data_IF_500091033540
#
_entry.id   IF_500091033540
#
_cell.length_a   1.000
_cell.length_b   1.000
_cell.length_c   1.000
_cell.angle_alpha   90.00
_cell.angle_beta   90.00
_cell.angle_gamma   90.00
#
_symmetry.space_group_name_H-M   'P 1'
#
loop_
_entity.id
_entity.type
_entity.pdbx_description
1 polymer ?
#
# COMPACT_ATOMS: atom_id res chain seq x y z
N UNK A 1 1.69 26.54 -13.93
CA UNK A 1 1.63 24.87 -14.07
C UNK A 1 1.44 23.98 -15.57
N UNK A 2 1.91 22.96 -15.90
CA UNK A 2 1.62 22.42 -16.89
C UNK A 2 0.61 21.79 -16.88
N UNK A 3 -0.25 21.51 -18.38
CA UNK A 3 -1.73 21.10 -18.61
C UNK A 3 -1.55 19.61 -18.27
N UNK A 4 -2.88 19.11 -17.34
CA UNK A 4 -2.64 17.48 -17.44
C UNK A 4 -2.55 17.13 -18.41
N UNK A 5 -1.87 15.39 -18.64
CA UNK A 5 -1.63 14.90 -19.28
C UNK A 5 -3.28 14.28 -19.91
N UNK A 6 -3.35 13.75 -21.04
CA UNK A 6 -4.58 13.26 -21.84
C UNK A 6 -4.40 11.58 -21.72
N UNK A 7 -5.38 11.19 -21.16
CA UNK A 7 -5.58 9.73 -20.16
C UNK A 7 -5.21 9.07 -21.42
N UNK A 8 -4.00 8.13 -20.73
CA UNK A 8 -3.89 6.73 -21.76
C UNK A 8 -4.73 6.29 -22.13
N UNK A 9 -4.45 5.25 -23.29
CA UNK A 9 -5.51 4.66 -24.22
C UNK A 9 -5.18 2.85 -23.72
N UNK A 10 -3.91 2.71 -23.04
CA UNK A 10 -3.58 1.26 -22.79
C UNK A 10 -4.58 0.81 -21.08
N UNK A 11 -4.49 -0.35 -21.33
CA UNK A 11 -4.52 -1.06 -20.18
C UNK A 11 -3.75 -0.79 -18.68
N UNK A 12 -4.36 0.20 -17.52
CA UNK A 12 -3.07 0.45 -16.94
C UNK A 12 -2.32 -0.72 -16.07
N UNK A 13 -1.17 -0.85 -16.37
CA UNK A 13 -0.18 -1.47 -15.75
C UNK A 13 0.13 -1.16 -14.39
N UNK A 14 -0.28 -2.82 -13.84
CA UNK A 14 -0.11 -2.66 -12.16
C UNK A 14 1.57 -2.32 -12.24
N UNK A 15 2.22 -2.84 -12.40
CA UNK A 15 4.03 -2.28 -12.22
C UNK A 15 4.28 -0.97 -12.06
N UNK A 16 3.26 -0.24 -13.26
CA UNK A 16 3.47 1.34 -13.07
C UNK A 16 2.71 2.60 -11.88
N UNK A 17 2.03 0.94 -11.14
CA UNK A 17 1.30 2.23 -10.60
C UNK A 17 1.58 1.38 -8.75
N UNK A 18 2.34 0.59 -8.40
CA UNK A 18 2.50 -0.08 -7.37
C UNK A 18 3.33 0.50 -6.54
N UNK A 19 4.03 1.33 -6.35
CA UNK A 19 5.00 2.25 -5.75
C UNK A 19 3.56 3.50 -5.50
N UNK A 20 3.23 4.36 -6.16
CA UNK A 20 1.92 5.19 -5.94
C UNK A 20 0.58 4.47 -4.57
N UNK A 21 0.30 3.46 -5.10
CA UNK A 21 -0.43 2.69 -4.49
C UNK A 21 0.54 1.91 -3.34
N UNK A 22 1.37 1.56 -2.88
CA UNK A 22 2.24 1.33 -1.53
C UNK A 22 2.35 2.91 -0.72
N UNK A 23 2.76 3.66 -1.35
CA UNK A 23 2.64 5.41 -0.88
C UNK A 23 1.17 5.57 -0.15
N UNK A 24 0.39 5.47 -1.16
CA UNK A 24 -0.62 5.69 -0.41
C UNK A 24 -1.42 5.01 0.74
N UNK A 25 -1.06 3.87 0.38
CA UNK A 25 -1.56 2.73 1.62
C UNK A 25 -0.99 2.67 2.56
N UNK A 26 0.04 3.00 2.98
CA UNK A 26 0.82 3.34 4.24
C UNK A 26 0.41 3.92 4.60
N UNK A 27 0.47 5.54 4.12
CA UNK A 27 0.17 7.21 4.29
C UNK A 27 -1.58 6.84 4.68
N UNK A 28 -2.30 6.70 4.43
CA UNK A 28 -3.53 5.78 4.39
C UNK A 28 -3.34 5.50 6.13
N UNK A 29 -2.99 4.55 6.62
CA UNK A 29 -2.44 3.52 7.79
C UNK A 29 -1.94 4.92 8.86
N UNK A 30 -1.02 5.27 8.47
CA UNK A 30 0.17 6.22 9.37
C UNK A 30 -1.45 7.23 10.30
N UNK A 31 -2.45 7.64 8.75
CA UNK A 31 -3.22 9.11 9.17
C UNK A 31 -4.62 7.97 9.59
N UNK A 32 -4.74 7.23 9.88
CA UNK A 32 -6.12 6.24 10.63
C UNK A 32 -7.01 6.13 9.77
N UNK A 33 -7.04 6.65 8.51
CA UNK A 33 -7.81 6.47 7.36
C UNK A 33 -8.05 5.58 6.72
N UNK A 34 -7.36 3.86 6.54
CA UNK A 34 -7.46 3.09 6.30
C UNK A 34 -8.18 2.11 6.55
N UNK A 35 -8.83 2.27 7.50
CA UNK A 35 -10.13 1.18 7.86
C UNK A 35 -9.62 -0.28 8.41
N UNK A 36 -8.50 -0.65 8.22
CA UNK A 36 -7.52 -1.61 8.71
C UNK A 36 -6.29 -1.96 9.11
N UNK A 37 -6.30 -2.37 9.89
CA UNK A 37 -4.82 -2.51 10.75
C UNK A 37 -3.77 -2.88 9.82
N UNK A 38 -2.80 -2.95 9.05
CA UNK A 38 -1.64 -3.88 8.32
C UNK A 38 -0.85 -4.04 9.39
N UNK A 39 -0.84 -4.06 10.86
CA UNK A 39 0.58 -4.62 11.49
C UNK A 39 1.80 -4.25 11.38
N UNK A 40 2.16 -3.10 10.70
CA UNK A 40 3.25 -2.32 11.06
C UNK A 40 2.74 -1.50 11.59
N UNK A 41 4.02 -0.79 12.37
CA UNK A 41 4.14 0.36 13.58
C UNK A 41 4.16 1.73 12.45
N UNK A 42 3.34 2.89 13.42
CA UNK A 42 3.57 3.57 12.87
C UNK A 42 5.09 4.61 12.15
N UNK A 43 5.84 4.60 13.06
CA UNK A 43 6.85 4.56 12.87
C UNK A 43 8.26 3.74 12.08
N UNK A 44 7.63 2.90 11.89
CA UNK A 44 8.33 1.68 10.12
C UNK A 44 7.66 2.04 9.43
N UNK A 45 6.17 2.55 9.13
CA UNK A 45 5.90 3.22 7.83
C UNK A 45 6.51 4.26 7.41
N UNK A 46 6.58 5.81 8.34
CA UNK A 46 7.20 6.43 8.01
C UNK A 46 8.92 6.51 7.73
N UNK A 47 9.06 6.13 7.83
CA UNK A 47 10.34 5.60 7.68
C UNK A 47 10.61 5.01 6.05
N UNK A 48 9.61 4.26 5.71
CA UNK A 48 9.35 3.39 4.49
C UNK A 48 8.87 4.73 3.28
N UNK A 49 8.34 5.72 3.94
CA UNK A 49 8.05 6.84 3.00
C UNK A 49 9.06 8.05 3.07
N UNK A 50 9.40 8.06 4.04
CA UNK A 50 11.11 9.01 3.90
C UNK A 50 12.05 8.71 3.78
N UNK A 51 12.32 7.02 3.10
CA UNK A 51 13.64 6.59 2.58
C UNK A 51 13.79 5.52 1.57
N UNK A 52 13.61 6.51 0.30
CA UNK A 52 12.93 5.86 -0.85
C UNK A 52 14.48 4.93 -1.53
N UNK A 53 14.21 3.39 -1.24
CA UNK A 53 15.27 2.72 -1.27
C UNK A 53 16.12 2.87 -2.64
N UNK A 54 17.36 3.48 -2.52
CA UNK A 54 18.31 3.76 -3.40
C UNK A 54 19.03 2.83 -3.27
N UNK A 55 18.73 1.55 -4.01
CA UNK A 55 19.93 0.56 -4.74
C UNK A 55 18.11 -0.58 -5.59
N UNK A 56 18.80 -0.92 -6.85
CA UNK A 56 17.78 -1.96 -7.54
C UNK A 56 18.34 -3.20 -6.62
N UNK A 57 17.66 -3.86 -6.28
CA UNK A 57 17.33 -5.23 -5.76
C UNK A 57 17.25 -5.81 -7.41
N UNK A 58 18.51 -6.72 -7.73
CA UNK A 58 18.63 -7.10 -8.43
C UNK A 58 17.88 -7.85 -8.60
N UNK A 59 16.65 -9.01 -9.47
CA UNK A 59 16.06 -9.58 -9.22
C UNK A 59 16.67 -11.02 -9.85
N UNK A 60 17.50 -11.40 -9.20
CA UNK A 60 18.08 -12.77 -9.03
C UNK A 60 17.28 -13.41 -8.03
N UNK A 61 15.83 -13.96 -8.42
CA UNK A 61 15.06 -15.07 -8.68
C UNK A 61 14.92 -15.91 -9.76
N UNK A 62 15.51 -16.92 -9.21
CA UNK A 62 15.28 -17.69 -10.89
C UNK A 62 13.70 -18.35 -10.88
N UNK A 63 13.04 -17.92 -11.92
CA UNK A 63 11.46 -18.35 -11.88
C UNK A 63 11.52 -20.04 -12.27
N UNK A 64 11.18 -20.29 -10.65
CA UNK A 64 10.28 -21.16 -10.79
C UNK A 64 8.84 -21.07 -11.03
N UNK A 65 8.62 -21.91 -12.23
CA UNK A 65 6.86 -21.76 -12.39
C UNK A 65 6.36 -22.60 -11.73
N UNK A 66 6.09 -22.26 -10.45
CA UNK A 66 4.69 -22.77 -9.92
C UNK A 66 4.19 -21.21 -9.63
N UNK A 67 3.70 -21.30 -10.13
CA UNK A 67 1.79 -20.30 -9.74
C UNK A 67 1.32 -20.73 -8.89
N UNK A 68 1.73 -19.93 -7.79
CA UNK A 68 1.13 -20.32 -6.08
C UNK A 68 -0.18 -19.83 -6.66
N UNK A 69 -1.28 -20.48 -6.48
CA UNK A 69 -2.82 -20.24 -6.78
C UNK A 69 -3.10 -19.41 -5.46
N UNK A 70 -2.69 -18.31 -4.61
CA UNK A 70 -3.10 -17.68 -4.20
C UNK A 70 -4.06 -16.51 -4.62
N UNK A 71 -5.25 -16.59 -4.19
CA UNK A 71 -6.29 -16.07 -4.86
C UNK A 71 -6.54 -14.77 -4.71
N UNK A 72 -5.75 -13.93 -3.57
CA UNK A 72 -5.52 -12.34 -3.26
C UNK A 72 -5.20 -11.74 -4.65
N UNK A 73 -4.24 -12.44 -5.19
CA UNK A 73 -3.44 -11.16 -6.02
C UNK A 73 -4.35 -11.12 -7.54
N UNK A 74 -5.05 -12.07 -7.97
CA UNK A 74 -6.33 -11.78 -8.50
C UNK A 74 -7.19 -10.92 -8.88
N UNK A 75 -7.43 -10.92 -6.90
CA UNK A 75 -8.49 -9.32 -6.70
C UNK A 75 -7.83 -8.21 -7.29
N UNK A 76 -6.92 -7.93 -7.27
CA UNK A 76 -6.17 -6.21 -8.28
C UNK A 76 -7.21 -5.69 -9.23
N UNK A 77 -8.36 -5.06 -8.86
CA UNK A 77 -8.97 -4.55 -9.57
C UNK A 77 -8.47 -4.16 -10.94
N UNK A 78 -6.94 -3.61 -11.32
CA UNK A 78 -6.34 -2.68 -12.34
C UNK A 78 -6.34 -3.11 -13.45
N UNK A 79 -7.06 -4.78 -13.29
CA UNK A 79 -7.30 -4.96 -14.84
C UNK A 79 -8.17 -4.86 -15.70
N UNK A 80 -8.78 -4.66 -15.60
CA UNK A 80 -10.47 -3.56 -15.92
C UNK A 80 -10.41 -2.16 -15.93
N UNK A 81 -8.63 -1.38 -15.53
CA UNK A 81 -9.15 0.05 -15.31
C UNK A 81 -8.51 0.65 -17.26
N UNK A 82 -9.04 1.45 -17.61
CA UNK A 82 -8.72 1.84 -18.81
C UNK A 82 -8.17 3.17 -19.39
N UNK A 83 -8.59 3.73 -17.85
CA UNK A 83 -7.69 5.54 -18.06
C UNK A 83 -7.22 6.03 -16.82
N UNK A 84 -6.36 6.63 -17.13
CA UNK A 84 -5.52 7.33 -15.50
C UNK A 84 -5.34 8.69 -15.38
N UNK A 85 -6.39 9.43 -14.57
CA UNK A 85 -6.19 10.63 -14.32
C UNK A 85 -5.08 11.30 -13.18
N UNK A 86 -4.63 12.13 -13.34
CA UNK A 86 -3.91 13.32 -12.02
C UNK A 86 -5.00 13.84 -11.47
N UNK A 87 -5.20 14.49 -10.51
CA UNK A 87 -5.63 15.25 -9.80
C UNK A 87 -4.78 16.10 -8.98
N UNK A 88 -4.49 17.19 -8.67
CA UNK A 88 -4.02 17.39 -7.25
C UNK A 88 -4.95 17.96 -6.09
N UNK A 89 -4.35 18.25 -5.11
CA UNK A 89 -4.75 18.61 -3.78
C UNK A 89 -5.67 20.13 -3.65
N UNK A 90 -6.46 20.19 -3.12
CA UNK A 90 -7.17 19.72 -2.16
C UNK A 90 -8.58 18.84 -3.16
N UNK A 91 -8.35 18.31 -4.46
CA UNK A 91 -9.27 17.68 -5.19
C UNK A 91 -9.47 16.54 -5.13
N UNK A 92 -8.01 15.99 -5.11
CA UNK A 92 -7.94 14.59 -4.77
C UNK A 92 -8.39 14.56 -3.50
N UNK A 93 -7.95 14.24 -2.25
CA UNK A 93 -8.38 14.17 -1.20
C UNK A 93 -10.24 14.35 -1.23
N UNK A 94 -10.66 14.87 -2.12
CA UNK A 94 -11.86 15.79 -1.91
C UNK A 94 -13.12 14.31 -3.16
N UNK A 95 -12.41 13.94 -4.11
CA UNK A 95 -12.67 13.04 -4.71
C UNK A 95 -12.60 11.29 -3.77
N UNK A 96 -11.66 11.29 -2.83
CA UNK A 96 -11.36 10.10 -2.19
C UNK A 96 -12.32 10.58 -0.98
N UNK A 97 -12.88 10.99 0.04
CA UNK A 97 -13.97 11.21 0.35
C UNK A 97 -14.99 11.54 -0.07
N UNK A 98 -15.29 11.51 -1.73
CA UNK A 98 -16.84 11.65 -2.10
C UNK A 98 -18.03 12.68 -2.66
N UNK A 99 -16.95 14.24 -1.42
CA UNK A 99 -16.96 15.15 -1.53
C UNK A 99 -17.03 15.79 -3.03
N UNK A 100 -16.01 15.76 -4.08
CA UNK A 100 -15.54 15.88 -5.15
C UNK A 100 -16.29 14.83 -6.35
N UNK A 101 -17.58 14.89 -6.91
CA UNK A 101 -18.41 14.18 -7.24
C UNK A 101 -18.08 14.28 -8.92
N UNK A 102 -17.59 15.26 -9.55
CA UNK A 102 -17.41 15.78 -11.49
C UNK A 102 -16.24 16.37 -11.34
N UNK A 103 -15.37 15.24 -12.34
CA UNK A 103 -14.21 15.85 -12.61
C UNK A 103 -14.26 16.67 -14.08
N UNK A 104 -14.24 18.12 -14.20
CA UNK A 104 -13.80 18.68 -15.82
C UNK A 104 -12.68 18.88 -15.95
N UNK A 105 -12.85 18.77 -17.53
CA UNK A 105 -11.41 18.54 -18.22
C UNK A 105 -12.09 19.05 -19.88
N UNK A 106 -10.72 19.72 -20.35
CA UNK A 106 -10.79 20.18 -22.10
C UNK A 106 -11.43 18.86 -22.29
N UNK A 107 -12.61 18.80 -23.22
CA UNK A 107 -12.94 17.88 -23.98
C UNK A 107 -11.64 17.27 -25.42
N UNK A 108 -10.70 16.98 -25.09
CA UNK A 108 -9.75 16.53 -26.12
C UNK A 108 -9.06 15.48 -25.60
N UNK A 109 -8.80 14.86 -26.96
CA UNK A 109 -8.16 13.77 -27.33
C UNK A 109 -8.55 12.19 -26.52
N UNK A 110 -7.99 11.77 -25.54
CA UNK A 110 -8.86 10.28 -25.23
C UNK A 110 -9.62 10.75 -24.25
N UNK A 111 -10.00 11.78 -23.02
CA UNK A 111 -11.22 12.20 -22.69
C UNK A 111 -12.40 12.10 -23.38
N UNK A 112 -12.38 12.11 -24.84
CA UNK A 112 -13.83 11.68 -26.14
C UNK A 112 -14.00 10.25 -25.88
N UNK A 113 -13.15 9.68 -25.04
CA UNK A 113 -13.58 8.21 -25.36
C UNK A 113 -14.03 7.65 -23.67
N UNK A 114 -14.14 8.12 -22.44
CA UNK A 114 -15.05 8.15 -21.60
C UNK A 114 -15.57 8.23 -21.39
N UNK A 115 -16.59 6.62 -20.87
CA UNK A 115 -18.27 6.88 -21.30
C UNK A 115 -18.54 6.23 -19.95
N UNK A 116 -19.96 6.11 -19.56
CA UNK A 116 -20.24 5.68 -18.33
C UNK A 116 -19.77 3.93 -18.37
N UNK A 117 -19.74 3.75 -17.25
CA UNK A 117 -19.08 2.48 -16.46
C UNK A 117 -17.65 2.56 -16.46
N UNK A 118 -17.15 2.96 -17.10
CA UNK A 118 -15.38 2.79 -17.12
C UNK A 118 -15.04 3.15 -16.29
N UNK A 119 -13.72 2.40 -15.21
CA UNK A 119 -13.12 3.12 -14.51
C UNK A 119 -11.86 3.52 -14.64
N UNK A 120 -11.50 4.41 -13.72
CA UNK A 120 -10.69 5.62 -14.18
C UNK A 120 -9.25 5.47 -12.88
N UNK A 121 -8.32 5.46 -12.87
CA UNK A 121 -7.69 4.97 -12.08
C UNK A 121 -6.95 6.74 -11.27
N UNK A 122 -7.44 7.20 -10.06
CA UNK A 122 -7.05 8.71 -10.40
C UNK A 122 -5.13 8.80 -9.46
N UNK A 123 -4.56 9.51 -9.62
CA UNK A 123 -3.02 9.52 -9.05
C UNK A 123 -2.52 7.91 -8.61
N UNK A 124 -2.98 7.09 -9.58
CA UNK A 124 -2.27 5.64 -9.56
C UNK A 124 -2.97 4.66 -8.49
N UNK A 125 -3.96 5.16 -7.57
CA UNK A 125 -4.21 4.91 -6.36
C UNK A 125 -5.25 4.62 -6.20
N UNK A 126 -6.26 5.80 -6.55
CA UNK A 126 -8.13 5.51 -5.99
C UNK A 126 -8.54 5.29 -7.47
N UNK A 127 -9.45 4.26 -7.67
CA UNK A 127 -10.33 3.98 -8.58
C UNK A 127 -11.78 4.24 -8.33
N UNK A 128 -11.85 5.31 -9.31
CA UNK A 128 -13.58 5.59 -9.36
C UNK A 128 -13.88 4.96 -10.69
N UNK A 129 -15.34 5.09 -10.33
CA UNK A 129 -16.54 4.26 -11.73
C UNK A 129 -16.75 5.57 -12.02
N UNK A 130 -16.99 6.04 -13.63
CA UNK A 130 -17.29 6.66 -14.54
C UNK A 130 -19.32 6.83 -14.46
N UNK A 131 -19.74 7.29 -13.42
CA UNK A 131 -21.81 7.12 -13.60
C UNK A 131 -22.28 7.84 -14.81
N UNK A 132 -21.39 9.02 -15.22
CA UNK A 132 -22.45 10.02 -16.67
C UNK A 132 -20.97 10.73 -17.14
N UNK A 133 -21.17 11.31 -18.17
CA UNK A 133 -20.63 12.14 -18.89
C UNK A 133 -21.65 13.20 -20.20
N UNK A 134 -21.20 14.18 -19.42
CA UNK A 134 -21.90 15.41 -20.37
C UNK A 134 -21.14 16.29 -20.50
N UNK A 135 -21.09 17.04 -21.65
CA UNK A 135 -20.25 18.31 -22.95
C UNK A 135 -21.23 19.17 -22.70
N UNK A 136 -19.93 20.51 -22.33
CA UNK A 136 -20.67 21.83 -22.17
C UNK A 136 -19.62 22.92 -23.14
N UNK A 137 -20.57 23.85 -23.73
CA UNK A 137 -19.53 24.94 -24.76
C UNK A 137 -18.32 25.43 -23.81
N UNK A 138 -18.65 25.45 -22.50
CA UNK A 138 -17.93 26.46 -21.37
C UNK A 138 -17.68 25.35 -20.14
N UNK A 139 -16.36 26.16 -19.43
CA UNK A 139 -16.00 25.66 -17.78
C UNK A 139 -17.40 26.41 -16.86
N UNK A 140 -17.60 27.82 -17.38
CA UNK A 140 -18.76 28.41 -16.91
C UNK A 140 -19.89 27.53 -16.86
N UNK A 141 -20.44 27.35 -18.07
CA UNK A 141 -21.67 26.52 -18.32
C UNK A 141 -21.82 25.15 -17.52
N UNK A 142 -20.65 24.46 -17.44
CA UNK A 142 -20.60 23.43 -16.49
C UNK A 142 -20.47 23.54 -15.34
N UNK A 143 -20.03 24.43 -14.19
CA UNK A 143 -20.16 24.21 -13.40
C UNK A 143 -21.22 25.01 -13.01
N UNK A 144 -22.40 25.48 -13.64
CA UNK A 144 -23.70 26.15 -13.44
C UNK A 144 -24.31 24.99 -13.21
N UNK A 145 -24.37 24.43 -14.37
CA UNK A 145 -25.23 23.09 -14.83
C UNK A 145 -25.04 21.90 -13.67
N UNK A 146 -23.46 21.47 -13.49
CA UNK A 146 -23.24 20.64 -12.74
C UNK A 146 -23.17 20.43 -11.27
N UNK A 147 -23.42 22.09 -10.47
CA UNK A 147 -23.26 22.38 -9.82
C UNK A 147 -21.59 22.79 -9.19
N UNK A 148 -21.32 24.03 -8.68
CA UNK A 148 -19.88 23.93 -8.22
C UNK A 148 -19.66 23.53 -7.15
N UNK A 149 -20.39 23.23 -6.56
CA UNK A 149 -20.35 22.53 -5.56
C UNK A 149 -19.53 21.31 -5.20
N UNK A 150 -20.02 20.69 -6.41
CA UNK A 150 -19.66 18.86 -7.04
C UNK A 150 -18.81 18.78 -7.55
N UNK A 151 -18.11 20.07 -8.14
CA UNK A 151 -16.77 19.88 -9.15
C UNK A 151 -15.96 20.37 -8.54
N UNK A 152 -16.16 21.76 -8.10
CA UNK A 152 -14.78 22.37 -7.64
C UNK A 152 -15.27 22.81 -5.84
N UNK A 153 -15.42 21.67 -4.96
CA UNK A 153 -15.74 22.08 -3.06
C UNK A 153 -14.54 22.66 -3.02
N UNK A 154 -15.45 24.03 -2.22
CA UNK A 154 -15.06 25.04 -1.31
C UNK A 154 -14.85 26.38 -2.02
N UNK A 155 -14.97 26.21 -3.35
CA UNK A 155 -14.68 27.76 -4.36
C UNK A 155 -16.41 28.21 -4.30
N UNK A 156 -16.02 29.95 -4.18
CA UNK A 156 -17.44 30.65 -3.56
C UNK A 156 -18.31 31.15 -5.13
N UNK A 157 -17.28 31.02 -5.73
CA UNK A 157 -18.26 31.62 -7.11
C UNK A 157 -17.86 31.10 -7.66
N UNK A 158 -18.86 31.05 -9.38
CA UNK A 158 -18.46 30.08 -11.07
C UNK A 158 -17.21 30.72 -11.77
N UNK A 159 -17.04 32.11 -10.94
CA UNK A 159 -15.36 32.89 -11.85
C UNK A 159 -14.37 32.42 -11.18
N UNK A 160 -14.37 32.51 -10.09
CA UNK A 160 -13.41 31.77 -8.96
C UNK A 160 -13.33 30.18 -9.48
N UNK A 161 -14.07 29.60 -10.14
CA UNK A 161 -14.26 28.13 -10.54
C UNK A 161 -13.48 28.49 -11.52
N UNK A 162 -13.64 29.16 -12.64
CA UNK A 162 -12.87 29.38 -13.81
C UNK A 162 -11.71 29.64 -13.59
N UNK A 163 -11.59 30.75 -13.15
CA UNK A 163 -10.07 30.42 -12.84
C UNK A 163 -9.07 29.44 -12.35
N UNK A 164 -9.48 28.65 -12.02
CA UNK A 164 -9.05 27.41 -11.30
C UNK A 164 -9.03 26.62 -12.75
N UNK A 165 -9.49 26.48 -13.88
CA UNK A 165 -9.33 25.89 -15.03
C UNK A 165 -8.24 26.52 -16.05
N UNK A 166 -8.20 28.11 -15.86
CA UNK A 166 -7.26 28.89 -16.55
C UNK A 166 -5.84 28.51 -16.36
N UNK A 167 -5.48 27.96 -14.91
CA UNK A 167 -4.30 27.82 -14.84
C UNK A 167 -3.85 26.42 -15.42
N UNK A 168 -4.67 25.81 -16.70
CA UNK A 168 -4.53 24.68 -17.15
C UNK A 168 -5.40 24.68 -18.45
N UNK A 169 -5.82 25.66 -18.78
CA UNK A 169 -6.14 25.31 -20.62
C UNK A 169 -6.48 27.32 -20.95
N UNK A 170 -6.62 27.82 -21.70
CA UNK A 170 -6.50 28.60 -22.43
C UNK A 170 -7.66 28.80 -23.09
N UNK A 171 -8.60 29.94 -23.17
CA UNK A 171 -10.35 30.46 -23.13
C UNK A 171 -10.24 29.69 -25.01
N UNK A 172 -9.08 29.67 -25.90
CA UNK A 172 -9.18 29.25 -27.25
C UNK A 172 -9.17 27.74 -27.51
N UNK A 173 -8.62 26.80 -25.95
CA UNK A 173 -8.52 25.68 -26.15
C UNK A 173 -9.87 25.10 -25.83
N UNK A 174 -10.38 25.93 -24.99
CA UNK A 174 -11.97 25.89 -24.29
C UNK A 174 -12.92 25.44 -25.45
N UNK A 175 -13.27 27.38 -26.27
CA UNK A 175 -13.67 26.97 -27.37
C UNK A 175 -13.76 26.06 -28.19
N UNK A 176 -12.16 26.04 -28.61
CA UNK A 176 -12.37 25.01 -29.80
C UNK A 176 -12.70 23.55 -29.40
N UNK A 177 -12.71 23.21 -27.90
CA UNK A 177 -13.22 21.32 -27.97
C UNK A 177 -14.18 21.46 -27.10
N UNK A 178 -14.80 22.71 -26.35
CA UNK A 178 -15.54 22.16 -25.24
C UNK A 178 -14.80 21.76 -23.88
N UNK A 179 -15.96 21.65 -22.80
CA UNK A 179 -15.55 20.66 -21.47
C UNK A 179 -16.03 19.39 -21.31
N UNK A 180 -15.78 18.38 -20.67
CA UNK A 180 -16.14 17.13 -20.64
C UNK A 180 -16.13 17.60 -18.79
N UNK A 181 -17.56 17.31 -18.45
CA UNK A 181 -18.01 16.87 -16.70
C UNK A 181 -18.04 14.95 -16.91
N UNK A 182 -17.15 14.58 -16.11
CA UNK A 182 -16.95 13.11 -15.94
C UNK A 182 -17.74 12.91 -14.62
N UNK A 183 -18.58 12.59 -14.43
CA UNK A 183 -19.09 12.65 -13.10
C UNK A 183 -18.85 10.90 -12.41
N UNK A 184 -18.04 11.05 -11.33
CA UNK A 184 -17.73 9.45 -10.64
C UNK A 184 -18.61 9.11 -9.60
N UNK A 185 -17.94 8.19 -9.28
CA UNK A 185 -18.63 7.48 -7.86
C UNK A 185 -17.62 6.51 -7.40
N UNK A 186 -17.28 6.61 -5.83
CA UNK A 186 -16.12 5.98 -5.18
C UNK A 186 -16.77 4.16 -5.09
N UNK A 187 -16.25 3.38 -5.92
CA UNK A 187 -16.40 2.11 -5.69
C UNK A 187 -15.67 1.43 -4.13
N UNK A 188 -16.45 0.42 -4.01
CA UNK A 188 -16.49 -0.21 -2.35
C UNK A 188 -15.00 -0.59 -2.38
N UNK A 189 -14.38 -2.01 -3.67
CA UNK A 189 -13.51 -2.17 -3.56
C UNK A 189 -12.33 -1.03 -3.85
N UNK A 190 -11.54 -1.09 -3.52
CA UNK A 190 -10.11 -0.13 -3.81
C UNK A 190 -8.86 -1.11 -3.68
N UNK A 191 -8.06 -0.64 -4.63
CA UNK A 191 -6.95 -1.14 -4.49
C UNK A 191 -5.68 -1.26 -3.86
N UNK A 192 -6.03 0.01 -3.10
CA UNK A 192 -5.33 0.12 -2.01
C UNK A 192 -5.98 -0.59 -0.81
N UNK A 193 -6.87 -1.14 -0.55
CA UNK A 193 -7.71 -2.04 0.40
C UNK A 193 -7.22 -3.85 0.33
N UNK A 194 -7.08 -3.82 -0.98
CA UNK A 194 -6.32 -5.32 -1.46
C UNK A 194 -5.07 -5.21 -0.86
N UNK A 195 -4.52 -4.10 -1.22
CA UNK A 195 -2.70 -3.91 -1.05
C UNK A 195 -2.96 -4.30 0.67
N UNK A 196 -3.16 -3.30 1.45
CA UNK A 196 -3.18 -3.40 2.77
C UNK A 196 -3.43 -5.19 3.12
N UNK A 197 -4.71 -5.66 2.81
CA UNK A 197 -4.72 -6.93 3.35
C UNK A 197 -3.80 -7.95 3.49
N UNK A 198 -3.42 -8.09 1.29
CA UNK A 198 -2.19 -8.44 1.44
C UNK A 198 -0.66 -8.24 2.46
N UNK A 199 -0.55 -7.24 2.60
CA UNK A 199 0.55 -6.31 3.37
C UNK A 199 0.51 -7.19 5.13
N UNK A 200 -0.91 -7.18 5.63
CA UNK A 200 -1.24 -7.71 7.04
C UNK A 200 -1.17 -9.24 6.94
N UNK A 201 -1.78 -9.87 5.80
CA UNK A 201 -1.16 -11.22 5.61
C UNK A 201 0.08 -11.54 5.53
N UNK A 202 0.67 -11.11 4.88
CA UNK A 202 2.30 -11.21 4.49
C UNK A 202 2.92 -11.08 6.01
N UNK A 203 2.46 -9.89 6.99
CA UNK A 203 3.08 -9.45 7.91
C UNK A 203 2.65 -10.61 9.16
N UNK A 204 1.54 -10.98 9.56
CA UNK A 204 0.94 -12.06 10.24
C UNK A 204 1.72 -12.96 10.00
N UNK A 205 1.85 -13.98 8.84
CA UNK A 205 2.44 -14.81 8.79
C UNK A 205 3.86 -14.75 8.90
N UNK A 206 4.71 -13.69 8.93
CA UNK A 206 5.90 -13.86 9.13
C UNK A 206 6.25 -13.57 11.02
N UNK A 207 5.20 -12.81 11.55
CA UNK A 207 4.99 -13.30 12.95
C UNK A 207 4.91 -14.03 13.41
N UNK A 208 4.42 -14.95 12.90
CA UNK A 208 3.71 -16.62 13.63
C UNK A 208 4.79 -17.58 12.74
N UNK A 209 5.79 -17.44 11.79
CA UNK A 209 6.83 -17.78 11.38
C UNK A 209 8.48 -17.78 12.27
N UNK A 210 8.30 -16.82 13.20
CA UNK A 210 9.54 -16.09 13.87
C UNK A 210 8.76 -16.49 15.66
N UNK A 211 7.64 -16.50 15.73
CA UNK A 211 7.06 -17.27 17.21
C UNK A 211 7.32 -19.04 17.18
N UNK A 212 7.13 -19.80 15.79
CA UNK A 212 7.32 -21.03 15.93
C UNK A 212 8.82 -21.39 15.58
N UNK A 213 9.63 -20.45 15.31
CA UNK A 213 11.30 -20.20 15.59
C UNK A 213 11.61 -20.28 17.12
N UNK A 214 11.14 -19.48 17.26
CA UNK A 214 11.56 -19.42 19.06
C UNK A 214 10.69 -20.34 19.71
N UNK A 215 9.65 -20.94 19.80
CA UNK A 215 8.89 -22.13 20.11
C UNK A 215 10.22 -24.00 19.91
N UNK A 216 10.58 -23.80 18.83
CA UNK A 216 11.44 -24.63 18.10
C UNK A 216 12.49 -24.37 19.05
N UNK A 217 13.43 -23.29 19.37
CA UNK A 217 14.23 -23.21 19.87
C UNK A 217 14.55 -23.52 21.51
N UNK A 218 13.19 -23.02 21.98
CA UNK A 218 12.47 -22.98 23.22
C UNK A 218 12.64 -24.58 23.51
N UNK A 219 11.75 -25.56 22.85
CA UNK A 219 12.01 -26.70 23.25
C UNK A 219 13.41 -27.46 22.87
N UNK A 220 13.97 -27.09 22.03
CA UNK A 220 15.44 -27.61 22.01
C UNK A 220 16.04 -27.46 23.12
N UNK A 221 16.35 -26.31 23.68
CA UNK A 221 16.76 -25.92 24.96
C UNK A 221 16.27 -27.00 25.92
N UNK A 222 14.96 -26.90 26.35
CA UNK A 222 14.25 -27.42 27.14
C UNK A 222 14.61 -28.83 27.05
N UNK A 223 15.03 -29.59 26.38
CA UNK A 223 15.40 -30.99 25.73
C UNK A 223 16.48 -31.55 26.18
N UNK A 224 17.67 -30.29 26.07
CA UNK A 224 19.08 -30.26 26.30
C UNK A 224 19.76 -30.47 27.66
N UNK A 225 18.36 -29.47 27.95
CA UNK A 225 18.70 -29.31 29.49
C UNK A 225 18.21 -30.25 30.44
N UNK A 226 17.43 -30.87 29.83
CA UNK A 226 16.87 -32.36 30.78
C UNK A 226 18.04 -33.47 30.56
N UNK A 227 18.93 -33.85 29.95
CA UNK A 227 19.75 -34.42 28.80
C UNK A 227 20.82 -34.31 30.19
N UNK A 228 21.21 -32.64 30.16
CA UNK A 228 22.46 -32.80 31.42
C UNK A 228 22.12 -33.27 32.48
N UNK A 229 20.92 -32.54 33.13
CA UNK A 229 20.67 -33.35 34.11
C UNK A 229 20.50 -34.69 35.17
N UNK A 230 20.25 -35.42 33.72
CA UNK A 230 19.85 -36.95 34.38
C UNK A 230 21.73 -37.64 34.06
N UNK A 231 22.52 -36.89 33.64
CA UNK A 231 23.82 -37.35 33.94
C UNK A 231 24.31 -36.94 35.21
N UNK A 232 23.98 -36.67 36.03
CA UNK A 232 24.62 -36.02 37.60
C UNK A 232 24.56 -37.15 38.27
N UNK A 233 24.52 -38.49 38.16
CA UNK A 233 24.42 -39.31 39.56
C UNK A 233 25.70 -40.40 39.20
N UNK A 234 26.61 -39.63 39.48
CA UNK A 234 28.05 -40.54 39.87
C UNK A 234 27.72 -41.48 41.06
N UNK A 235 27.49 -42.59 40.87
CA UNK A 235 27.86 -43.75 42.14
C UNK A 235 29.15 -44.25 42.19
N UNK A 236 29.81 -43.18 42.77
CA UNK A 236 31.48 -43.71 43.01
C UNK A 236 31.47 -42.37 44.44
N UNK A 237 31.38 -42.34 45.32
CA UNK A 237 31.41 -41.90 46.60
C UNK A 237 30.66 -42.67 48.18
N UNK A 238 31.08 -44.22 47.96
CA UNK A 238 31.38 -44.82 49.32
C UNK A 238 32.30 -46.30 49.07
N UNK A 239 32.53 -46.40 50.09
CA UNK A 239 33.97 -47.51 49.98
C UNK A 239 35.34 -47.48 49.54
N UNK A 240 35.85 -46.33 50.82
CA UNK A 240 37.23 -46.57 51.42
C UNK A 240 37.02 -45.36 52.26
N UNK A 241 36.27 -45.59 53.50
CA UNK A 241 36.92 -45.06 54.69
C UNK A 241 36.50 -46.10 55.55
N UNK A 242 37.75 -46.76 56.02
CA UNK A 242 38.18 -47.98 56.91
C UNK A 242 39.63 -48.73 56.73
N UNK A 243 40.57 -48.03 57.13
CA UNK A 243 41.68 -48.68 57.07
C UNK A 243 42.58 -47.80 57.80
N UNK A 244 43.39 -48.15 58.56
CA UNK A 244 44.21 -47.22 59.41
C UNK A 244 44.68 -45.99 60.05
N UNK A 245 44.15 -45.39 61.10
CA UNK A 245 44.77 -45.09 61.68
C UNK A 245 45.30 -46.13 62.82
N UNK A 246 46.95 -46.11 62.67
CA UNK A 246 48.14 -46.81 63.84
C UNK A 246 49.31 -46.71 62.79
N UNK A 247 50.58 -46.24 63.45
CA UNK A 247 51.76 -46.57 63.44
C UNK A 247 52.61 -45.83 62.50
N UNK A 248 53.30 -44.41 62.82
CA UNK A 248 54.71 -44.54 63.67
C UNK A 248 55.61 -44.19 62.53
N UNK A 249 56.35 -43.00 63.05
CA UNK A 249 57.89 -43.06 62.30
C UNK A 249 58.46 -43.71 62.03
N UNK A 250 59.57 -43.32 60.82
CA UNK A 250 61.01 -43.94 60.79
C UNK A 250 61.49 -42.78 59.25
N UNK A 251 62.19 -41.94 59.46
CA UNK A 251 63.76 -41.61 58.91
C UNK A 251 64.00 -41.02 57.40
N UNK A 252 64.58 -39.96 57.50
CA UNK A 252 65.44 -39.29 56.26
C UNK A 252 66.44 -40.26 55.52
N UNK A 253 67.17 -39.90 54.92
CA UNK A 253 67.53 -39.94 53.80
C UNK A 253 68.29 -40.27 52.98
N UNK A 254 68.53 -40.16 51.53
CA UNK A 254 69.81 -40.15 51.19
C UNK A 254 69.82 -39.32 49.43
#
# INVERSE_FOLDING_TARGET
>A
MEQPSSPGTKPVELSNSIEELLKFTLKSHLNGTLGLDIGLSKQFCSSLLNHPSTSPISPNASSSSEASQNPLYKQLILKNINFELHVQEPFFTQLKDGIKAVEGRCAVGDYNRITTGALILFNKCLVLEVQDVHYYASFFEMLEAESLAKVLPGVKTIDEGVQVYRKFYTEEKEKTNGVAAICVAKMAAQPYLSLARILSEIIQRQKESGLLVMLQHRAWMSQHSKQNTQGAVCHQCRDTDQRMSRHIFKDMPK
#
